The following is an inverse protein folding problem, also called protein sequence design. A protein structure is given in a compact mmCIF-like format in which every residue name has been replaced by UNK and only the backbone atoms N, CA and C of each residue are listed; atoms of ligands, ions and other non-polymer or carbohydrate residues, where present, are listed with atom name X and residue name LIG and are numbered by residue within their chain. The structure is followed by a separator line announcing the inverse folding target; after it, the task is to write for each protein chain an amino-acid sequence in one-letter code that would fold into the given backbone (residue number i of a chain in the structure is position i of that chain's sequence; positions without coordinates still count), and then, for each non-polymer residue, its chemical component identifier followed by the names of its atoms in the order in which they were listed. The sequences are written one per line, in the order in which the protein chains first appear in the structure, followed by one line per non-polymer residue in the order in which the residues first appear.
data_IF_499068658562
#
_entry.id   IF_499068658562
#
_cell.length_a   1.000
_cell.length_b   1.000
_cell.length_c   1.000
_cell.angle_alpha   90.00
_cell.angle_beta   90.00
_cell.angle_gamma   90.00
#
_symmetry.space_group_name_H-M   'P 1'
#
loop_
_entity.id
_entity.type
_entity.pdbx_description
1 polymer ?
#
# COMPACT_ATOMS: atom_id res chain seq x y z
N UNK A 1 3.60 15.50 6.44
CA UNK A 1 4.34 15.41 5.61
C UNK A 1 5.05 14.10 5.15
N UNK A 2 4.71 13.01 4.73
CA UNK A 2 5.29 11.45 4.78
C UNK A 2 6.62 11.77 4.03
N UNK A 3 7.46 11.25 4.76
CA UNK A 3 9.02 11.61 4.78
C UNK A 3 9.13 10.67 3.48
N UNK A 4 9.74 11.00 2.55
CA UNK A 4 10.10 10.21 1.17
C UNK A 4 10.48 9.28 1.25
N UNK A 5 11.07 8.25 2.33
CA UNK A 5 11.48 6.82 2.47
C UNK A 5 9.93 6.07 2.52
N UNK A 6 8.82 6.88 2.91
CA UNK A 6 7.59 5.55 3.16
C UNK A 6 7.33 5.04 2.05
N UNK A 7 7.58 6.21 1.03
CA UNK A 7 6.78 6.13 -0.62
C UNK A 7 7.48 4.84 -1.04
N UNK A 8 8.90 5.23 -0.60
CA UNK A 8 9.83 3.79 -1.42
C UNK A 8 9.35 2.25 -1.17
N UNK A 9 8.69 2.01 0.07
CA UNK A 9 8.35 0.45 0.44
C UNK A 9 6.29 0.71 -0.19
N UNK A 10 5.93 1.10 -0.55
CA UNK A 10 5.42 1.02 -1.75
C UNK A 10 5.18 0.59 -3.10
N UNK A 11 6.74 1.37 -3.45
CA UNK A 11 7.30 1.11 -4.76
C UNK A 11 7.55 -0.01 -4.67
N UNK A 12 8.34 -0.45 -3.82
CA UNK A 12 9.17 -1.41 -3.67
C UNK A 12 7.88 -2.81 -3.54
N UNK A 13 6.80 -2.92 -2.53
CA UNK A 13 5.67 -3.57 -2.48
C UNK A 13 5.68 -3.84 -4.14
N UNK A 14 5.03 -3.04 -4.93
CA UNK A 14 4.46 -3.18 -6.05
C UNK A 14 5.31 -3.86 -6.91
N UNK A 15 6.60 -3.55 -6.81
CA UNK A 15 7.78 -3.98 -8.07
C UNK A 15 8.34 -5.49 -7.67
N UNK A 16 7.90 -5.85 -6.39
CA UNK A 16 8.38 -7.14 -6.08
C UNK A 16 7.21 -8.33 -5.94
N UNK A 17 6.09 -7.54 -6.33
CA UNK A 17 4.95 -8.01 -6.24
C UNK A 17 4.69 -8.79 -4.76
N UNK A 18 4.96 -8.16 -3.74
CA UNK A 18 5.12 -8.86 -1.99
C UNK A 18 3.87 -8.45 -1.54
N UNK A 19 2.97 -9.52 -1.31
CA UNK A 19 1.77 -9.48 -1.07
C UNK A 19 1.49 -8.96 0.65
N UNK A 20 0.51 -7.77 0.93
CA UNK A 20 0.61 -7.19 1.77
C UNK A 20 -0.77 -7.25 2.04
N UNK A 21 -1.11 -6.94 3.28
CA UNK A 21 -2.24 -6.65 4.01
C UNK A 21 -2.28 -4.61 4.65
N UNK A 22 -3.16 -4.01 3.80
CA UNK A 22 -3.22 -2.90 4.39
C UNK A 22 -4.41 -2.29 5.03
N UNK A 23 -4.07 -1.62 6.31
CA UNK A 23 -5.53 -1.20 7.42
C UNK A 23 -5.33 0.15 7.05
N UNK A 24 -6.59 0.20 7.28
CA UNK A 24 -7.28 1.57 6.46
C UNK A 24 -7.56 2.58 8.26
N UNK A 25 -7.63 4.11 7.58
CA UNK A 25 -8.16 4.95 9.06
C UNK A 25 -9.45 4.34 9.38
N UNK A 26 -10.31 3.99 8.80
CA UNK A 26 -11.69 3.79 8.65
C UNK A 26 -11.86 2.81 9.82
N UNK A 27 -11.10 1.79 9.94
CA UNK A 27 -10.86 0.34 10.85
C UNK A 27 -10.79 -1.20 9.83
N UNK A 28 -11.02 -0.57 8.35
CA UNK A 28 -11.15 -1.77 7.01
C UNK A 28 -9.75 -2.34 6.70
N UNK A 29 -9.33 -3.69 6.64
CA UNK A 29 -8.00 -4.08 6.39
C UNK A 29 -8.49 -4.97 4.95
N UNK A 30 -7.18 -4.07 4.61
CA UNK A 30 -7.44 -4.85 2.24
C UNK A 30 -5.88 -5.50 2.17
N UNK A 31 -6.27 -6.79 1.94
CA UNK A 31 -4.97 -8.07 1.55
C UNK A 31 -5.18 -8.02 0.25
N UNK A 32 -4.07 -7.83 -0.44
CA UNK A 32 -3.81 -8.38 -1.65
C UNK A 32 -2.64 -8.27 -2.27
N UNK A 33 -2.42 -7.93 -3.23
CA UNK A 33 -0.92 -7.87 -3.88
C UNK A 33 -1.00 -6.38 -4.60
N UNK A 34 0.21 -5.37 -4.15
CA UNK A 34 -0.07 -3.86 -4.89
C UNK A 34 1.07 -3.86 -6.03
N UNK A 35 0.55 -3.78 -7.02
CA UNK A 35 0.87 -4.06 -8.52
C UNK A 35 1.21 -2.40 -9.01
N UNK A 36 0.42 -1.70 -9.01
CA UNK A 36 0.50 -0.20 -9.30
C UNK A 36 0.41 0.78 -8.43
N UNK A 37 1.07 2.26 -8.34
CA UNK A 37 0.65 3.31 -7.60
C UNK A 37 0.72 4.32 -8.57
N UNK A 38 -0.73 5.00 -8.67
CA UNK A 38 -0.96 6.23 -9.13
C UNK A 38 -1.69 7.24 -8.90
N UNK A 39 -2.64 8.37 -9.38
CA UNK A 39 -2.82 9.20 -9.12
C UNK A 39 -4.86 8.96 -9.09
N UNK A 40 -5.54 9.68 -8.53
CA UNK A 40 -7.00 10.31 -8.64
C UNK A 40 -7.28 11.21 -9.48
N UNK A 41 -8.73 11.83 -9.44
CA UNK A 41 -8.91 12.75 -10.06
C UNK A 41 -8.77 13.81 -9.36
N UNK A 42 -8.95 13.81 -7.69
CA UNK A 42 -7.98 14.55 -7.24
C UNK A 42 -7.12 14.93 -6.98
N UNK A 43 -5.83 14.68 -7.58
CA UNK A 43 -4.45 14.40 -7.55
C UNK A 43 -3.90 13.55 -6.60
N UNK A 44 -5.00 13.00 -5.88
CA UNK A 44 -4.53 12.12 -4.71
C UNK A 44 -3.97 11.13 -4.70
N UNK A 45 -2.59 10.10 -4.10
CA UNK A 45 -1.96 9.24 -4.12
C UNK A 45 -2.83 8.49 -3.89
N UNK A 46 -2.96 7.28 -4.98
CA UNK A 46 -3.67 5.77 -4.78
C UNK A 46 -2.70 4.49 -5.29
N UNK A 47 -2.47 4.09 -4.27
CA UNK A 47 -2.72 2.56 -4.76
C UNK A 47 -3.08 1.32 -4.87
N UNK A 48 -2.82 0.96 -6.48
CA UNK A 48 -3.62 -0.21 -6.71
C UNK A 48 -2.95 -1.64 -6.55
N UNK A 49 -4.31 -2.28 -5.69
CA UNK A 49 -3.68 -3.28 -5.12
C UNK A 49 -5.18 -4.83 -5.69
N UNK A 50 -4.04 -5.55 -5.74
CA UNK A 50 -5.38 -6.80 -7.31
C UNK A 50 -5.60 -7.67 -5.86
N UNK A 51 -6.70 -8.18 -5.45
CA UNK A 51 -7.73 -8.60 -4.61
C UNK A 51 -8.31 -9.85 -5.51
N UNK A 52 -8.04 -10.84 -5.26
CA UNK A 52 -9.18 -12.39 -5.81
C UNK A 52 -9.76 -12.18 -7.39
N UNK A 53 -8.69 -11.79 -7.67
CA UNK A 53 -8.91 -11.30 -9.47
C UNK A 53 -9.36 -9.83 -9.64
N UNK A 54 -9.79 -9.23 -8.81
CA UNK A 54 -10.25 -7.76 -9.45
C UNK A 54 -9.05 -6.54 -8.59
N UNK A 55 -8.69 -5.73 -9.53
CA UNK A 55 -7.96 -4.41 -8.54
C UNK A 55 -8.66 -3.14 -8.13
N UNK A 56 -8.25 -2.65 -6.88
CA UNK A 56 -8.98 -2.16 -6.08
C UNK A 56 -7.61 -0.94 -5.95
N UNK A 57 -8.31 0.96 -6.17
CA UNK A 57 -7.55 1.74 -5.73
C UNK A 57 -7.72 2.33 -4.71
N UNK A 58 -6.67 2.08 -3.25
CA UNK A 58 -6.96 2.51 -2.44
C UNK A 58 -6.05 3.59 -1.97
N UNK A 59 -6.29 4.81 -1.64
CA UNK A 59 -5.76 5.90 -1.32
C UNK A 59 -4.58 5.93 -0.49
N UNK A 60 -3.40 6.63 -0.82
CA UNK A 60 -2.61 6.43 0.27
C UNK A 60 -2.26 7.19 1.38
N UNK A 61 -3.08 8.18 1.63
CA UNK A 61 -3.31 9.00 2.86
C UNK A 61 -4.82 7.58 3.35
N UNK A 62 -5.58 7.17 2.62
CA UNK A 62 -5.92 6.24 4.24
C UNK A 62 -5.53 4.96 4.90
N UNK A 63 -4.24 4.69 4.04
CA UNK A 63 -3.44 3.80 4.67
C UNK A 63 -2.90 4.00 6.09
N UNK A 64 -2.91 3.49 7.23
CA UNK A 64 -2.84 3.17 8.69
C UNK A 64 -1.71 2.69 8.47
N UNK A 65 -1.30 0.99 8.48
CA UNK A 65 -0.42 0.58 8.11
C UNK A 65 -0.48 -0.49 6.68
N UNK A 66 1.14 -0.94 6.51
CA UNK A 66 1.35 -1.93 5.57
C UNK A 66 2.05 -2.84 6.14
N UNK A 67 1.38 -4.08 5.98
CA UNK A 67 2.35 -5.67 6.49
C UNK A 67 2.54 -6.30 5.69
N UNK A 68 3.72 -6.80 5.48
CA UNK A 68 4.14 -7.84 4.39
C UNK A 68 3.42 -9.25 4.91
N UNK A 69 2.41 -9.41 4.06
CA UNK A 69 2.10 -11.32 4.36
C UNK A 69 3.47 -11.96 3.39
N UNK A 70 4.24 -12.05 2.81
CA UNK A 70 5.11 -12.72 2.34
C UNK A 70 6.98 -12.03 3.21
N UNK A 71 7.33 -13.60 3.61
CA UNK A 71 8.38 -13.29 4.04
C UNK A 71 9.83 -12.03 3.18
N UNK A 72 9.85 -11.14 3.46
CA UNK A 72 11.07 -10.34 2.33
C UNK A 72 11.91 -9.41 3.16
N UNK A 73 13.12 -8.94 2.39
CA UNK A 73 14.06 -8.45 3.41
C UNK A 73 14.02 -7.23 3.47
N UNK A 74 13.20 -6.67 2.75
CA UNK A 74 12.48 -4.80 3.08
C UNK A 74 12.00 -4.06 3.61
N UNK A 75 10.76 -5.12 4.32
CA UNK A 75 10.16 -4.39 5.44
C UNK A 75 9.00 -5.96 5.82
N UNK A 76 8.95 -5.69 6.89
CA UNK A 76 7.78 -6.49 7.73
C UNK A 76 6.72 -5.39 7.85
N UNK A 77 6.59 -4.66 8.73
CA UNK A 77 5.38 -3.77 8.59
C UNK A 77 5.71 -2.29 8.87
N UNK A 78 5.14 -1.67 7.91
CA UNK A 78 5.39 -0.55 7.97
C UNK A 78 4.39 1.00 8.57
N UNK A 79 4.89 1.65 9.31
CA UNK A 79 2.96 2.54 9.50
C UNK A 79 3.38 3.95 9.35
N UNK A 80 2.18 4.13 7.92
CA UNK A 80 2.48 5.65 7.95
C UNK A 80 1.93 6.64 8.65
N UNK A 81 2.87 7.61 9.32
CA UNK A 81 2.49 9.22 10.34
C UNK A 81 2.50 9.26 9.01
N UNK A 82 1.28 10.45 8.96
CA UNK A 82 0.60 11.35 8.07
C UNK A 82 0.54 12.71 8.71
#
# INVERSE_FOLDING_TARGET
MISCNQYDYLEIACLYRIGVCLTLKDGSEISGVPVNTGFNEHKQECLEVETGGDALWVPTDMILTMQALTENPHFTKIEFEQ
#
